data_IF_987183560208
#
_entry.id   IF_987183560208
#
_cell.length_a   1.000
_cell.length_b   1.000
_cell.length_c   1.000
_cell.angle_alpha   90.00
_cell.angle_beta   90.00
_cell.angle_gamma   90.00
#
_symmetry.space_group_name_H-M   'P 1'
#
loop_
_entity.id
_entity.type
_entity.pdbx_description
1 polymer ?
#
# COMPACT_ATOMS: atom_id res chain seq x y z
N UNK A 1 14.64 -8.49 -15.16
CA UNK A 1 15.48 -7.51 -15.23
C UNK A 1 16.82 -8.11 -15.11
N UNK A 2 17.99 -7.03 -15.94
CA UNK A 2 19.30 -7.17 -15.41
C UNK A 2 19.15 -5.55 -14.93
N UNK A 3 20.86 -5.39 -14.08
CA UNK A 3 21.25 -4.10 -13.64
C UNK A 3 21.72 -3.40 -14.99
N UNK A 4 21.34 -1.97 -14.46
CA UNK A 4 21.93 -1.04 -15.87
C UNK A 4 20.50 -0.86 -16.51
N UNK A 5 19.22 -1.33 -16.13
CA UNK A 5 18.45 -1.24 -17.30
C UNK A 5 17.34 -0.52 -16.73
N UNK A 6 16.94 0.33 -17.66
CA UNK A 6 15.81 1.46 -17.38
C UNK A 6 14.48 0.90 -17.17
N UNK A 7 13.59 1.04 -16.52
CA UNK A 7 12.00 0.62 -16.41
C UNK A 7 11.07 1.01 -15.77
N UNK A 8 9.87 1.35 -16.79
CA UNK A 8 8.82 1.83 -16.21
C UNK A 8 8.04 1.85 -14.62
N UNK A 9 7.37 2.33 -14.54
CA UNK A 9 6.65 2.11 -13.00
C UNK A 9 5.43 0.73 -13.31
N UNK A 10 5.30 0.82 -14.31
CA UNK A 10 4.29 -0.84 -14.60
C UNK A 10 4.96 -2.15 -15.01
N UNK A 11 6.69 -1.70 -15.54
CA UNK A 11 6.93 -3.03 -15.62
C UNK A 11 7.24 -3.47 -14.55
N UNK A 12 7.06 -5.25 -15.00
CA UNK A 12 7.27 -6.31 -13.60
C UNK A 12 8.68 -6.38 -13.34
N UNK A 13 9.36 -6.55 -12.39
CA UNK A 13 10.76 -6.65 -12.04
C UNK A 13 11.07 -7.66 -11.32
N UNK A 14 10.34 -8.03 -10.70
CA UNK A 14 10.17 -9.62 -10.10
C UNK A 14 9.06 -10.53 -10.57
N UNK A 15 9.09 -11.89 -10.48
CA UNK A 15 8.21 -12.86 -10.65
C UNK A 15 8.24 -13.83 -9.76
N UNK A 16 7.25 -14.63 -9.29
CA UNK A 16 7.35 -15.71 -8.56
C UNK A 16 6.11 -16.58 -8.50
N UNK A 17 6.10 -18.28 -8.17
CA UNK A 17 5.30 -18.50 -8.37
C UNK A 17 4.56 -19.13 -6.64
N UNK A 18 3.37 -19.13 -6.28
CA UNK A 18 2.90 -19.07 -5.11
C UNK A 18 2.64 -20.61 -5.64
N UNK A 19 2.72 -21.71 -4.51
CA UNK A 19 2.34 -22.90 -4.53
C UNK A 19 0.65 -22.90 -4.48
N UNK A 20 0.33 -23.74 -5.50
CA UNK A 20 -1.28 -23.65 -5.32
C UNK A 20 -2.20 -24.33 -4.01
N UNK A 21 -3.12 -24.32 -4.22
CA UNK A 21 -3.86 -24.50 -2.18
C UNK A 21 -3.21 -26.46 -1.98
N UNK A 22 -3.37 -26.76 -0.97
CA UNK A 22 -3.30 -28.43 -0.82
C UNK A 22 -4.42 -28.78 -0.14
N UNK A 23 -5.10 -29.83 -1.09
CA UNK A 23 -6.23 -30.44 -0.89
C UNK A 23 -5.75 -31.66 -0.93
N UNK A 24 -6.30 -31.81 0.34
CA UNK A 24 -6.28 -33.51 0.89
C UNK A 24 -7.61 -34.17 0.64
N UNK A 25 -7.61 -35.51 0.29
CA UNK A 25 -8.52 -36.22 0.00
C UNK A 25 -8.48 -37.57 0.87
N UNK A 26 -9.47 -37.73 1.37
CA UNK A 26 -9.25 -39.04 2.59
C UNK A 26 -10.12 -40.28 1.53
N UNK A 27 -9.36 -40.76 0.92
CA UNK A 27 -9.07 -41.88 -0.44
C UNK A 27 -9.97 -43.22 0.56
N UNK A 28 -9.26 -43.24 1.77
CA UNK A 28 -10.04 -44.81 2.79
C UNK A 28 -11.20 -43.97 2.77
N UNK A 29 -11.41 -42.96 3.80
CA UNK A 29 -13.17 -42.84 3.71
C UNK A 29 -14.01 -43.25 2.30
N UNK A 30 -13.71 -42.44 1.29
CA UNK A 30 -14.08 -42.48 -0.17
C UNK A 30 -14.34 -43.75 -0.60
N UNK A 31 -13.31 -44.88 -0.67
CA UNK A 31 -13.29 -46.09 -0.57
C UNK A 31 -13.92 -47.49 0.01
N UNK A 32 -14.16 -46.66 1.28
CA UNK A 32 -14.75 -47.33 2.66
C UNK A 32 -13.59 -48.72 2.79
N UNK A 33 -12.47 -48.67 2.47
CA UNK A 33 -11.13 -49.38 2.44
C UNK A 33 -10.30 -48.80 4.31
N UNK A 34 -9.17 -49.91 4.66
CA UNK A 34 -8.22 -49.71 5.38
C UNK A 34 -7.51 -49.02 4.53
N UNK A 35 -6.37 -47.68 5.11
CA UNK A 35 -5.73 -46.86 5.03
C UNK A 35 -4.23 -47.65 3.79
N UNK A 36 -4.16 -48.94 4.70
CA UNK A 36 -3.05 -49.39 3.85
C UNK A 36 -3.73 -50.29 2.48
N UNK A 37 -4.71 -50.49 2.40
CA UNK A 37 -5.09 -50.81 1.38
C UNK A 37 -5.48 -49.91 -0.03
N UNK A 38 -5.67 -48.75 0.55
CA UNK A 38 -5.73 -47.70 -0.46
C UNK A 38 -4.63 -47.50 -1.77
N UNK A 39 -3.40 -47.63 -1.28
CA UNK A 39 -2.47 -47.85 -2.97
C UNK A 39 -2.71 -49.18 -4.00
N UNK A 40 -3.23 -49.93 -3.72
CA UNK A 40 -3.53 -51.04 -4.34
C UNK A 40 -4.78 -50.58 -5.34
N UNK A 41 -5.51 -49.57 -4.90
CA UNK A 41 -7.03 -49.32 -5.88
C UNK A 41 -6.52 -48.24 -6.41
N UNK A 42 -5.68 -47.19 -5.85
CA UNK A 42 -4.92 -46.08 -6.49
C UNK A 42 -5.18 -46.29 -8.31
N UNK A 43 -5.62 -45.58 -9.27
CA UNK A 43 -5.24 -45.68 -10.01
C UNK A 43 -4.32 -44.24 -10.84
N UNK A 44 -3.07 -43.64 -9.91
CA UNK A 44 -2.44 -42.22 -9.78
C UNK A 44 -1.52 -42.70 -9.17
N UNK A 45 -0.51 -41.82 -9.70
CA UNK A 45 1.21 -41.88 -8.67
C UNK A 45 1.22 -40.62 -8.20
N UNK A 46 2.39 -40.33 -7.43
CA UNK A 46 2.96 -39.02 -6.88
C UNK A 46 3.77 -38.22 -7.93
N UNK A 47 3.64 -37.32 -8.29
CA UNK A 47 4.01 -36.50 -9.58
C UNK A 47 2.59 -35.88 -10.56
N UNK A 48 1.69 -37.28 -10.88
CA UNK A 48 1.06 -37.23 -11.79
C UNK A 48 -0.12 -35.77 -11.54
N UNK A 49 -0.30 -35.32 -12.73
CA UNK A 49 -1.28 -34.55 -13.04
C UNK A 49 -2.70 -35.26 -13.39
N UNK A 50 -3.49 -34.31 -12.41
CA UNK A 50 -5.11 -34.95 -12.08
C UNK A 50 -5.83 -33.26 -12.74
N UNK A 51 -7.13 -34.08 -13.50
CA UNK A 51 -8.18 -32.52 -14.27
C UNK A 51 -9.46 -33.13 -12.96
N UNK A 52 -9.92 -32.39 -12.93
CA UNK A 52 -11.17 -32.57 -12.50
C UNK A 52 -12.28 -33.55 -13.00
N UNK A 53 -12.72 -34.40 -12.37
CA UNK A 53 -13.57 -35.65 -12.77
C UNK A 53 -12.10 -36.55 -13.77
N UNK A 54 -11.27 -36.37 -13.45
CA UNK A 54 -10.12 -37.85 -13.68
C UNK A 54 -10.67 -38.96 -12.58
N UNK A 55 -10.11 -40.32 -12.86
CA UNK A 55 -9.97 -41.72 -11.88
C UNK A 55 -9.02 -41.59 -10.60
N UNK A 56 -8.76 -40.97 -9.56
CA UNK A 56 -8.26 -41.03 -8.75
C UNK A 56 -8.22 -42.93 -8.15
N UNK A 57 -9.16 -43.64 -7.90
CA UNK A 57 -8.96 -45.01 -8.08
C UNK A 57 -9.82 -45.72 -8.19
N UNK A 58 -10.15 -47.14 -8.41
CA UNK A 58 -11.12 -47.94 -8.78
C UNK A 58 -11.34 -49.60 -7.78
N UNK A 59 -12.46 -49.51 -7.23
CA UNK A 59 -12.66 -51.06 -5.96
C UNK A 59 -12.43 -52.48 -7.38
N UNK A 60 -12.24 -53.25 -6.64
CA UNK A 60 -11.87 -54.25 -7.52
C UNK A 60 -13.11 -54.88 -7.83
N UNK A 61 -14.32 -54.66 -6.95
CA UNK A 61 -15.62 -55.05 -7.29
C UNK A 61 -15.68 -56.32 -6.61
N UNK A 62 -16.76 -57.31 -5.92
CA UNK A 62 -16.89 -58.66 -5.78
C UNK A 62 -17.37 -59.23 -7.48
N UNK A 63 -16.53 -60.24 -7.31
CA UNK A 63 -16.23 -60.78 -8.80
C UNK A 63 -16.38 -60.36 -9.98
N UNK A 64 -15.57 -59.32 -9.88
CA UNK A 64 -15.31 -58.41 -10.99
C UNK A 64 -16.82 -57.57 -11.31
N UNK A 65 -17.76 -57.62 -10.95
CA UNK A 65 -18.93 -56.60 -10.88
C UNK A 65 -19.17 -55.49 -9.84
N UNK A 66 -19.41 -54.53 -10.11
CA UNK A 66 -20.03 -53.71 -8.87
C UNK A 66 -18.82 -52.56 -8.96
N UNK A 67 -17.93 -52.21 -9.68
CA UNK A 67 -16.56 -51.48 -9.60
C UNK A 67 -17.02 -50.21 -9.29
N UNK A 68 -16.53 -49.24 -8.40
CA UNK A 68 -16.79 -47.96 -7.40
C UNK A 68 -15.62 -47.05 -8.08
N UNK A 69 -16.01 -46.17 -8.37
CA UNK A 69 -14.60 -45.49 -8.89
C UNK A 69 -14.68 -44.31 -8.21
N UNK A 70 -13.60 -43.55 -7.68
CA UNK A 70 -13.82 -41.80 -7.23
C UNK A 70 -13.18 -41.50 -8.19
N UNK A 71 -13.88 -40.19 -8.33
CA UNK A 71 -13.71 -39.01 -9.25
C UNK A 71 -12.75 -38.09 -8.46
N UNK A 72 -11.61 -37.42 -9.08
CA UNK A 72 -11.42 -35.69 -8.36
C UNK A 72 -12.16 -35.03 -8.55
N UNK A 73 -12.53 -34.01 -7.68
CA UNK A 73 -13.18 -32.63 -7.39
C UNK A 73 -12.25 -31.61 -7.49
N UNK A 74 -11.30 -31.63 -8.19
CA UNK A 74 -10.13 -30.78 -8.64
C UNK A 74 -9.04 -30.92 -9.40
N UNK A 75 -8.39 -29.87 -10.09
CA UNK A 75 -7.43 -30.28 -10.90
C UNK A 75 -6.06 -29.83 -10.14
N UNK A 76 -5.10 -30.69 -10.26
CA UNK A 76 -3.93 -30.68 -9.86
C UNK A 76 -2.84 -31.44 -9.87
N UNK A 77 -1.55 -31.77 -9.27
CA UNK A 77 -0.69 -32.60 -9.26
C UNK A 77 -0.39 -33.07 -7.65
N UNK A 78 -0.81 -34.75 -7.70
CA UNK A 78 -0.11 -35.55 -6.69
C UNK A 78 0.37 -35.61 -5.96
N UNK A 79 0.82 -34.53 -4.87
CA UNK A 79 1.74 -34.01 -4.16
C UNK A 79 2.28 -35.56 -3.29
N UNK A 80 1.41 -36.24 -2.51
CA UNK A 80 2.05 -37.05 -1.87
C UNK A 80 0.63 -38.00 -1.39
N UNK A 81 0.91 -39.35 -1.49
CA UNK A 81 -0.27 -40.24 -0.69
C UNK A 81 0.80 -41.13 0.44
N UNK A 82 -0.29 -41.36 1.49
CA UNK A 82 -0.16 -41.54 2.80
C UNK A 82 -0.39 -43.07 2.80
N UNK A 83 0.16 -43.95 3.15
CA UNK A 83 0.12 -45.31 3.31
C UNK A 83 -0.86 -45.59 4.63
N UNK A 84 -0.49 -44.36 5.74
CA UNK A 84 -0.86 -44.70 7.06
C UNK A 84 -1.82 -44.23 7.58
N UNK A 85 -2.33 -42.85 6.63
CA UNK A 85 -3.62 -42.14 7.07
C UNK A 85 -4.49 -42.71 5.82
N UNK A 86 -4.52 -43.38 4.57
CA UNK A 86 -5.05 -43.15 3.09
C UNK A 86 -5.27 -41.66 2.62
N UNK A 87 -4.74 -41.06 2.86
CA UNK A 87 -5.03 -39.38 2.61
C UNK A 87 -4.20 -39.37 0.93
N UNK A 88 -4.61 -39.04 0.14
CA UNK A 88 -3.99 -38.36 -1.26
C UNK A 88 -3.83 -36.42 -0.69
N UNK A 89 -2.80 -36.31 -1.16
CA UNK A 89 -2.83 -34.73 -1.27
C UNK A 89 -2.61 -34.89 -2.73
N UNK A 90 -3.48 -33.58 -3.21
CA UNK A 90 -3.43 -32.78 -4.06
C UNK A 90 -3.09 -31.85 -4.08
N UNK A 91 -2.25 -30.99 -4.84
CA UNK A 91 -1.35 -29.60 -4.86
C UNK A 91 -2.02 -29.00 -6.27
N UNK A 92 -3.04 -27.46 -6.01
CA UNK A 92 -3.62 -26.85 -6.90
C UNK A 92 -2.41 -26.06 -7.79
N UNK A 93 -2.76 -25.72 -8.86
CA UNK A 93 -1.92 -24.92 -10.01
C UNK A 93 -1.30 -23.62 -9.44
N UNK A 94 -0.40 -23.43 -9.21
CA UNK A 94 0.79 -22.31 -8.81
C UNK A 94 0.07 -20.87 -9.32
N UNK A 95 0.04 -20.34 -8.36
CA UNK A 95 -0.43 -18.68 -8.97
C UNK A 95 0.66 -17.56 -9.33
N UNK A 96 1.02 -17.34 -9.92
CA UNK A 96 2.22 -16.17 -10.52
C UNK A 96 1.76 -15.20 -9.84
N UNK A 97 2.97 -14.12 -8.99
CA UNK A 97 2.36 -13.56 -8.30
C UNK A 97 4.09 -12.03 -9.13
N UNK A 98 3.39 -11.25 -9.10
CA UNK A 98 4.31 -9.55 -10.27
C UNK A 98 4.56 -8.96 -9.01
N UNK A 99 5.71 -8.69 -9.25
CA UNK A 99 6.35 -7.14 -8.70
C UNK A 99 6.26 -6.20 -9.44
N UNK A 100 5.84 -5.15 -9.61
CA UNK A 100 5.51 -4.22 -10.47
C UNK A 100 6.73 -2.75 -10.18
N UNK A 101 7.78 -2.63 -11.03
CA UNK A 101 8.61 -1.16 -10.66
C UNK A 101 8.28 -0.49 -9.37
N UNK A 102 7.21 0.35 -9.51
CA UNK A 102 6.68 1.04 -9.19
C UNK A 102 6.77 2.62 -8.93
N UNK A 103 7.67 2.91 -9.37
CA UNK A 103 8.21 4.50 -9.83
C UNK A 103 9.11 3.78 -11.55
N UNK A 104 9.37 4.58 -12.50
CA UNK A 104 10.27 4.62 -13.59
C UNK A 104 11.56 5.01 -12.94
N UNK A 105 12.50 3.96 -13.50
CA UNK A 105 13.83 4.37 -12.59
C UNK A 105 14.71 3.52 -13.49
N UNK A 106 16.44 3.26 -13.20
CA UNK A 106 17.34 2.89 -13.07
C UNK A 106 17.59 1.70 -11.89
N UNK A 107 17.90 -0.04 -12.75
CA UNK A 107 17.96 -1.17 -12.36
C UNK A 107 19.37 -0.75 -11.43
N UNK A 108 19.78 -0.28 -10.71
CA UNK A 108 21.29 -0.37 -9.77
C UNK A 108 21.22 -1.49 -9.56
N UNK A 109 20.82 -2.29 -9.19
CA UNK A 109 21.19 -3.29 -8.62
C UNK A 109 19.98 -5.02 -8.52
N UNK A 110 20.98 -6.25 -8.53
CA UNK A 110 19.84 -7.24 -8.51
C UNK A 110 20.02 -8.18 -7.61
N UNK A 111 19.03 -8.23 -6.42
CA UNK A 111 19.10 -9.52 -5.16
C UNK A 111 18.75 -10.71 -6.04
N UNK A 112 19.93 -11.50 -6.16
CA UNK A 112 19.29 -12.69 -6.86
C UNK A 112 18.11 -13.50 -5.51
N UNK A 113 17.16 -13.65 -6.33
CA UNK A 113 16.34 -14.88 -5.44
C UNK A 113 15.19 -13.88 -4.88
N UNK A 114 15.19 -12.52 -4.88
CA UNK A 114 14.76 -11.59 -3.27
C UNK A 114 14.47 -10.50 -4.64
N UNK A 115 14.88 -9.61 -5.42
CA UNK A 115 13.91 -8.55 -6.18
C UNK A 115 15.51 -7.21 -6.65
N UNK A 116 15.02 -6.66 -7.07
CA UNK A 116 15.69 -5.59 -7.55
C UNK A 116 15.58 -4.11 -6.87
N UNK A 117 16.37 -3.13 -6.74
CA UNK A 117 17.03 -1.87 -6.53
C UNK A 117 16.80 -0.68 -7.48
N UNK A 118 15.82 -0.08 -7.29
CA UNK A 118 15.49 0.82 -8.71
C UNK A 118 15.93 2.31 -7.83
N UNK A 119 16.88 3.09 -8.86
CA UNK A 119 16.90 4.52 -8.42
C UNK A 119 16.68 5.67 -9.22
N UNK A 120 15.62 6.46 -8.68
CA UNK A 120 15.54 7.53 -9.48
C UNK A 120 15.72 8.88 -8.63
N UNK A 121 15.64 10.45 -9.36
CA UNK A 121 15.21 11.27 -8.60
C UNK A 121 13.63 11.73 -8.50
N UNK A 122 13.50 11.96 -7.18
CA UNK A 122 11.51 12.27 -7.55
C UNK A 122 11.21 13.37 -6.32
N UNK A 123 10.45 14.28 -6.17
CA UNK A 123 9.94 14.92 -5.72
C UNK A 123 9.09 13.77 -4.65
N UNK A 124 8.92 13.73 -3.24
CA UNK A 124 8.56 12.76 -2.46
C UNK A 124 7.38 13.68 -1.38
N UNK A 125 6.13 13.08 -1.39
CA UNK A 125 5.59 13.88 -0.32
C UNK A 125 5.08 12.79 0.57
N UNK A 126 5.21 12.74 1.70
CA UNK A 126 4.65 11.49 2.82
C UNK A 126 3.20 11.90 3.36
N UNK A 127 2.52 11.24 3.53
CA UNK A 127 1.00 11.40 4.39
C UNK A 127 1.30 11.18 5.37
N UNK A 128 0.13 11.04 6.26
CA UNK A 128 -0.01 10.99 7.68
C UNK A 128 -0.61 9.49 7.59
N UNK A 129 -2.03 8.90 6.47
CA UNK A 129 -2.68 8.24 6.58
C UNK A 129 -3.03 7.83 5.35
N UNK A 130 -3.13 6.53 4.86
CA UNK A 130 -3.75 6.01 3.68
C UNK A 130 -4.10 4.81 3.99
N UNK A 131 -4.99 4.22 2.47
CA UNK A 131 -5.66 3.46 2.22
C UNK A 131 -5.57 2.66 1.13
N UNK A 132 -5.38 1.43 0.33
CA UNK A 132 -6.34 0.86 -0.70
C UNK A 132 -4.72 0.34 -1.59
N UNK A 133 -3.41 0.33 -0.91
CA UNK A 133 -2.34 -0.10 -1.57
C UNK A 133 -1.83 0.79 -2.49
N UNK A 134 -1.00 0.55 -3.01
CA UNK A 134 -0.12 1.05 -4.65
C UNK A 134 -1.97 1.44 -5.92
N UNK A 135 -1.00 2.61 -6.22
CA UNK A 135 -1.60 3.45 -7.54
C UNK A 135 -0.89 4.19 -8.19
N UNK A 136 -0.86 4.45 -9.68
CA UNK A 136 -0.32 4.75 -10.70
C UNK A 136 -1.27 5.88 -11.58
N UNK A 137 -0.90 6.74 -11.78
CA UNK A 137 -1.83 7.95 -13.01
C UNK A 137 -1.38 9.60 -13.07
N UNK A 138 -1.63 10.00 -13.98
CA UNK A 138 -1.25 11.31 -14.20
C UNK A 138 -1.95 12.37 -12.86
N UNK A 139 -1.00 13.07 -12.28
CA UNK A 139 -1.63 14.10 -11.34
C UNK A 139 -3.09 15.40 -12.27
N UNK A 140 -4.09 15.09 -11.49
CA UNK A 140 -5.23 15.87 -11.91
C UNK A 140 -5.99 16.62 -10.65
N UNK A 141 -5.62 18.15 -10.33
CA UNK A 141 -6.31 18.91 -10.10
C UNK A 141 -7.62 19.38 -9.62
N UNK A 142 -8.36 18.24 -8.77
CA UNK A 142 -10.04 18.68 -9.03
C UNK A 142 -10.60 20.02 -8.32
N UNK A 143 -10.05 20.93 -7.21
CA UNK A 143 -9.83 21.51 -6.44
C UNK A 143 -9.15 22.89 -6.91
N UNK A 144 -9.24 24.37 -6.90
CA UNK A 144 -8.72 25.64 -6.63
C UNK A 144 -7.57 26.12 -5.99
N UNK A 145 -8.18 25.55 -4.48
CA UNK A 145 -7.45 25.58 -3.32
C UNK A 145 -6.95 24.93 -2.49
N UNK A 146 -6.28 24.71 -1.75
CA UNK A 146 -6.03 24.04 -0.46
C UNK A 146 -7.04 23.67 0.38
N UNK A 147 -7.80 24.48 0.50
CA UNK A 147 -8.74 24.68 1.41
C UNK A 147 -10.00 24.20 1.16
N UNK A 148 -9.54 23.98 -0.42
CA UNK A 148 -11.62 23.83 -0.64
C UNK A 148 -11.40 22.22 -0.53
N UNK A 149 -12.82 21.91 -0.06
CA UNK A 149 -13.28 20.31 0.36
C UNK A 149 -13.27 19.79 -0.79
N UNK A 150 -12.96 18.32 -1.25
CA UNK A 150 -13.13 17.08 -2.76
C UNK A 150 -14.48 17.11 -2.44
N UNK A 151 -15.31 17.60 -2.99
CA UNK A 151 -16.86 16.75 -3.26
C UNK A 151 -17.06 16.00 -4.69
N UNK A 152 -18.26 15.42 -4.51
CA UNK A 152 -18.13 14.76 -5.99
C UNK A 152 -18.82 15.36 -7.14
N UNK A 153 -19.16 16.49 -6.98
CA UNK A 153 -19.27 17.46 -8.35
C UNK A 153 -17.66 18.18 -8.78
N UNK A 154 -16.63 18.11 -8.12
CA UNK A 154 -15.43 18.28 -8.79
C UNK A 154 -14.72 17.07 -9.68
N UNK A 155 -15.06 15.62 -9.27
CA UNK A 155 -15.12 14.46 -9.63
C UNK A 155 -15.49 14.49 -11.10
N UNK A 156 -14.99 14.53 -12.60
CA UNK A 156 -15.50 14.43 -13.78
C UNK A 156 -14.72 13.12 -14.50
N UNK A 157 -15.61 12.80 -15.48
CA UNK A 157 -15.13 11.22 -16.24
C UNK A 157 -13.88 11.36 -17.03
N UNK A 158 -13.21 12.30 -16.96
CA UNK A 158 -11.64 12.74 -17.48
C UNK A 158 -10.91 12.54 -16.45
N UNK A 159 -11.39 12.12 -15.13
CA UNK A 159 -10.15 11.98 -14.28
C UNK A 159 -10.07 10.33 -14.43
N UNK A 160 -10.69 9.60 -14.81
CA UNK A 160 -10.52 8.01 -15.27
C UNK A 160 -8.65 7.40 -15.55
N UNK A 161 -8.39 6.98 -14.31
CA UNK A 161 -7.16 6.85 -14.31
C UNK A 161 -5.99 7.75 -13.84
N UNK A 162 -6.37 8.59 -13.48
CA UNK A 162 -5.82 10.28 -12.48
C UNK A 162 -5.55 9.93 -11.32
N UNK A 163 -4.74 10.26 -10.98
CA UNK A 163 -4.27 10.76 -9.58
C UNK A 163 -4.91 12.05 -9.01
N UNK A 164 -5.98 12.24 -8.28
CA UNK A 164 -6.96 13.29 -8.56
C UNK A 164 -6.90 13.94 -7.13
N UNK A 165 -6.69 15.04 -6.88
CA UNK A 165 -5.78 16.15 -5.97
C UNK A 165 -7.24 17.16 -5.26
N UNK A 166 -7.65 16.95 -4.15
CA UNK A 166 -8.30 17.68 -3.70
C UNK A 166 -7.57 18.62 -2.72
N UNK A 167 -8.47 19.60 -2.44
CA UNK A 167 -7.05 20.71 -1.31
C UNK A 167 -7.47 20.22 0.67
N UNK A 168 -8.58 20.13 0.91
CA UNK A 168 -9.03 20.10 2.29
C UNK A 168 -9.78 18.87 2.40
N UNK A 169 -10.70 18.71 3.30
CA UNK A 169 -11.40 17.13 3.19
C UNK A 169 -11.97 16.40 2.31
N UNK A 170 -11.37 15.05 2.06
CA UNK A 170 -12.15 14.27 0.88
C UNK A 170 -13.58 13.79 1.86
N UNK A 171 -14.95 14.27 1.27
CA UNK A 171 -16.54 13.58 1.49
C UNK A 171 -16.35 11.86 1.06
N UNK A 172 -16.75 10.88 1.55
CA UNK A 172 -17.21 9.56 1.59
C UNK A 172 -17.79 9.35 0.48
N UNK A 173 -18.77 10.27 -0.15
CA UNK A 173 -19.76 10.68 -1.15
C UNK A 173 -18.55 10.71 -2.14
N UNK A 174 -17.59 11.78 -2.29
CA UNK A 174 -16.22 11.86 -3.15
C UNK A 174 -15.82 10.68 -3.83
N UNK A 175 -15.53 9.57 -2.85
CA UNK A 175 -14.66 8.75 -3.03
C UNK A 175 -15.44 8.00 -3.71
N UNK A 176 -17.08 7.88 -3.47
CA UNK A 176 -17.57 6.81 -4.09
C UNK A 176 -17.70 7.02 -5.74
N UNK A 177 -18.01 8.39 -6.14
CA UNK A 177 -17.94 9.27 -6.82
C UNK A 177 -16.47 8.68 -7.91
N UNK A 178 -15.77 8.98 -7.42
CA UNK A 178 -14.48 8.74 -7.74
C UNK A 178 -13.46 6.91 -8.07
N UNK A 179 -14.09 6.50 -7.22
CA UNK A 179 -14.43 4.66 -7.85
C UNK A 179 -15.60 4.39 -8.97
N UNK A 180 -16.40 5.04 -9.32
CA UNK A 180 -17.67 4.76 -10.28
C UNK A 180 -17.11 5.63 -11.31
N UNK A 181 -16.24 6.82 -11.45
CA UNK A 181 -15.35 7.08 -12.99
C UNK A 181 -14.53 6.07 -13.12
N UNK A 182 -13.67 5.61 -11.82
CA UNK A 182 -12.60 4.71 -12.55
C UNK A 182 -11.05 5.30 -12.08
N UNK A 183 -10.98 6.74 -11.14
CA UNK A 183 -10.09 6.94 -10.27
C UNK A 183 -9.09 6.05 -9.96
N UNK A 184 -7.72 6.35 -10.11
CA UNK A 184 -6.61 5.40 -9.48
C UNK A 184 -6.68 5.78 -8.38
N UNK A 185 -6.46 7.34 -7.80
CA UNK A 185 -6.22 7.37 -6.35
C UNK A 185 -6.57 9.08 -6.31
N UNK A 186 -6.68 9.14 -4.72
CA UNK A 186 -7.03 10.85 -4.19
C UNK A 186 -6.15 11.13 -3.43
N UNK A 187 -5.72 12.31 -3.57
CA UNK A 187 -4.76 13.04 -2.19
C UNK A 187 -5.67 13.89 -1.81
N UNK A 188 -5.90 14.19 -0.49
CA UNK A 188 -6.52 15.23 -0.09
C UNK A 188 -5.80 15.61 1.61
N UNK A 189 -6.02 16.78 1.88
CA UNK A 189 -5.36 17.30 3.66
C UNK A 189 -6.32 16.80 4.82
N UNK A 190 -7.24 16.24 4.69
CA UNK A 190 -8.00 15.43 6.10
C UNK A 190 -9.12 14.66 5.47
N UNK A 191 -9.47 13.51 6.16
CA UNK A 191 -10.86 12.90 6.50
C UNK A 191 -11.34 12.66 7.47
N UNK A 192 -12.83 13.01 7.22
CA UNK A 192 -13.91 12.61 9.24
C UNK A 192 -13.62 11.39 9.02
N UNK A 193 -13.49 11.07 10.52
CA UNK A 193 -13.65 9.57 10.82
C UNK A 193 -15.37 9.00 10.57
N UNK A 194 -16.41 9.50 10.27
CA UNK A 194 -17.73 9.12 9.87
C UNK A 194 -17.47 8.74 8.05
N UNK A 195 -16.51 9.43 7.71
CA UNK A 195 -16.44 9.44 6.59
C UNK A 195 -15.55 7.98 6.01
N UNK A 196 -14.58 7.95 6.88
CA UNK A 196 -13.61 6.55 7.30
C UNK A 196 -14.10 5.62 7.44
N UNK A 197 -15.38 5.77 8.37
CA UNK A 197 -15.86 4.55 8.95
C UNK A 197 -16.54 3.99 7.43
N UNK A 198 -17.33 4.98 7.21
CA UNK A 198 -18.16 4.59 6.06
C UNK A 198 -17.38 3.87 4.66
N UNK A 199 -16.29 4.43 4.59
CA UNK A 199 -15.86 3.79 3.22
C UNK A 199 -15.01 2.32 3.59
N UNK A 200 -14.40 1.82 4.63
CA UNK A 200 -13.94 0.71 5.17
C UNK A 200 -14.91 0.15 5.22
N UNK A 201 -16.08 0.33 6.11
CA UNK A 201 -17.15 -0.87 6.43
C UNK A 201 -17.37 -1.24 7.77
N UNK A 202 -16.09 -0.52 8.64
CA UNK A 202 -15.94 -0.95 10.00
C UNK A 202 -15.21 0.02 10.60
N UNK A 203 -15.07 0.34 12.30
CA UNK A 203 -14.83 1.05 13.25
C UNK A 203 -13.14 0.92 13.07
N UNK A 204 -12.58 2.39 13.44
CA UNK A 204 -10.99 2.45 13.19
C UNK A 204 -9.98 2.00 14.14
N UNK A 205 -11.30 1.45 15.19
CA UNK A 205 -10.15 0.84 16.57
C UNK A 205 -9.78 -0.84 16.02
N UNK A 206 -10.00 -1.63 14.92
CA UNK A 206 -9.73 -2.70 14.34
C UNK A 206 -8.18 -2.10 13.71
N UNK A 207 -7.09 -2.95 13.61
CA UNK A 207 -5.67 -2.62 12.76
C UNK A 207 -6.15 -2.69 11.46
N UNK A 208 -5.94 -0.98 11.15
CA UNK A 208 -5.74 -0.63 9.62
C UNK A 208 -4.63 -0.81 8.83
N UNK A 209 -4.59 -1.51 8.23
CA UNK A 209 -2.98 -1.90 7.41
C UNK A 209 -2.68 -1.09 6.26
N UNK A 210 -3.43 -0.61 5.43
CA UNK A 210 -3.29 0.45 4.86
C UNK A 210 -3.21 -0.28 2.89
N UNK A 211 -3.64 -1.65 3.53
CA UNK A 211 -3.66 -2.55 1.91
C UNK A 211 -5.82 -2.70 1.96
N UNK A 212 -5.94 -2.25 2.51
CA UNK A 212 -7.72 -2.68 2.19
C UNK A 212 -7.80 -2.10 1.24
N UNK A 213 -8.79 -2.96 0.52
CA UNK A 213 -8.94 -2.59 -0.79
C UNK A 213 -10.47 -1.53 -0.60
N UNK A 214 -10.15 -0.90 -0.80
CA UNK A 214 -11.70 0.13 -1.39
C UNK A 214 -12.02 0.09 -2.80
N UNK A 215 -11.11 0.35 -3.88
CA UNK A 215 -11.50 0.04 -5.01
C UNK A 215 -10.66 1.33 -5.63
N UNK A 216 -9.76 1.80 -4.90
CA UNK A 216 -8.78 2.75 -5.05
C UNK A 216 -7.92 3.42 -4.06
N UNK A 217 -7.03 3.89 -4.37
CA UNK A 217 -5.89 4.68 -3.27
C UNK A 217 -5.73 6.06 -2.54
N UNK A 218 -6.27 5.81 -1.69
CA UNK A 218 -6.35 6.87 -0.86
C UNK A 218 -5.17 7.63 0.16
N UNK A 219 -5.34 8.91 -0.31
CA UNK A 219 -3.54 9.38 0.81
C UNK A 219 -3.87 10.64 1.41
N UNK A 220 -3.99 10.84 2.71
CA UNK A 220 -4.52 11.90 3.59
C UNK A 220 -3.08 12.38 3.62
N UNK A 221 -2.64 13.83 3.48
CA UNK A 221 -1.80 14.49 3.34
C UNK A 221 -1.38 15.32 5.33
N UNK A 222 -2.36 15.61 5.85
CA UNK A 222 -2.62 16.31 7.03
C UNK A 222 -3.19 15.53 8.45
N UNK A 223 -4.41 15.23 7.69
CA UNK A 223 -4.84 13.92 9.22
C UNK A 223 -6.01 13.89 9.29
N UNK A 224 -6.80 13.50 10.53
CA UNK A 224 -8.29 13.62 10.38
C UNK A 224 -8.91 14.98 10.99
N UNK A 225 -10.28 14.90 9.49
CA UNK A 225 -11.10 16.45 10.34
C UNK A 225 -10.93 17.12 8.86
N UNK A 226 -11.54 18.07 9.24
CA UNK A 226 -11.81 19.03 8.05
C UNK A 226 -10.50 19.92 7.95
N UNK A 227 -9.23 19.26 7.42
CA UNK A 227 -8.02 20.08 7.97
C UNK A 227 -7.27 20.37 6.29
N UNK A 228 -7.00 21.57 5.77
CA UNK A 228 -6.80 21.97 4.53
C UNK A 228 -5.37 21.25 4.72
N UNK A 229 -4.78 20.94 2.99
CA UNK A 229 -3.50 20.61 2.62
C UNK A 229 -2.77 21.81 3.17
N UNK A 230 -1.33 21.49 2.89
CA UNK A 230 -0.50 22.53 3.29
C UNK A 230 -0.53 23.03 2.05
N UNK A 231 0.06 24.50 2.26
CA UNK A 231 -0.39 25.61 0.59
C UNK A 231 1.23 24.72 0.39
N UNK A 232 2.36 24.84 0.24
CA UNK A 232 3.39 24.42 0.07
C UNK A 232 3.03 22.95 -0.96
N UNK A 233 2.42 22.03 -0.08
CA UNK A 233 2.09 20.27 -0.82
C UNK A 233 0.94 20.78 -2.19
N UNK A 234 -0.09 21.42 -1.85
CA UNK A 234 -0.79 21.75 -2.90
C UNK A 234 0.04 22.57 -4.16
N UNK A 235 0.74 23.14 -3.94
CA UNK A 235 1.32 24.00 -4.77
C UNK A 235 2.32 22.84 -5.74
N UNK A 236 3.30 22.11 -4.98
CA UNK A 236 3.94 20.99 -5.53
C UNK A 236 2.98 20.17 -6.47
N UNK A 237 1.98 20.14 -6.17
CA UNK A 237 1.12 18.94 -6.99
C UNK A 237 0.82 19.85 -8.20
N UNK A 238 0.45 21.02 -7.88
CA UNK A 238 -0.33 21.60 -8.62
C UNK A 238 0.35 21.94 -9.89
N UNK A 239 2.03 22.22 -9.75
CA UNK A 239 3.36 22.51 -10.86
C UNK A 239 3.07 21.00 -11.37
N UNK A 240 3.29 20.02 -10.63
CA UNK A 240 2.99 18.62 -11.22
C UNK A 240 1.90 18.46 -12.11
N UNK A 241 0.91 18.95 -12.00
CA UNK A 241 -0.14 18.38 -13.23
C UNK A 241 -0.17 17.65 -13.93
N UNK A 242 -0.95 17.06 -14.54
CA UNK A 242 -0.60 16.14 -15.57
C UNK A 242 0.58 15.38 -15.93
N UNK A 243 1.49 15.31 -14.88
CA UNK A 243 2.58 14.14 -14.66
C UNK A 243 2.40 12.93 -13.99
N UNK A 244 3.01 12.06 -14.43
CA UNK A 244 2.80 10.53 -13.62
C UNK A 244 3.10 10.49 -12.35
N UNK A 245 2.54 9.77 -11.20
CA UNK A 245 2.92 9.71 -10.17
C UNK A 245 2.88 8.48 -9.60
N UNK A 246 3.52 7.65 -8.78
CA UNK A 246 2.99 6.76 -8.16
C UNK A 246 2.02 6.88 -6.67
N UNK A 247 1.64 6.63 -6.10
CA UNK A 247 1.51 7.14 -4.91
C UNK A 247 0.89 4.99 -4.35
N UNK A 248 1.24 5.50 -3.14
CA UNK A 248 1.11 4.15 -1.78
C UNK A 248 0.42 4.68 -0.46
N UNK A 249 -0.62 4.26 -0.44
CA UNK A 249 -1.63 4.41 0.58
C UNK A 249 -1.28 3.47 1.89
N UNK A 250 -0.50 2.37 1.99
CA UNK A 250 -0.34 1.91 3.30
C UNK A 250 0.47 2.37 3.66
N UNK A 251 -0.27 2.03 5.06
CA UNK A 251 -0.17 2.45 6.83
C UNK A 251 -0.16 1.81 8.21
N UNK A 252 1.39 1.35 8.14
CA UNK A 252 1.20 0.84 9.81
C UNK A 252 2.17 1.62 10.53
N UNK A 253 1.96 1.99 12.00
CA UNK A 253 2.53 2.38 13.11
C UNK A 253 2.62 1.66 13.91
N UNK A 254 2.12 -0.09 14.06
CA UNK A 254 2.63 -0.43 15.15
C UNK A 254 4.16 -1.37 14.85
N UNK A 255 4.64 -1.66 13.37
CA UNK A 255 5.82 -2.49 13.47
C UNK A 255 6.99 -1.96 12.80
N UNK A 256 6.82 -0.33 12.85
CA UNK A 256 7.80 0.12 11.48
C UNK A 256 6.77 1.48 11.50
N UNK A 257 7.27 2.29 11.04
CA UNK A 257 6.43 3.92 10.27
C UNK A 257 6.80 3.15 9.17
N UNK A 258 5.75 2.55 8.45
CA UNK A 258 5.43 2.50 6.76
C UNK A 258 4.13 4.07 6.72
N UNK A 259 4.49 5.35 6.33
CA UNK A 259 3.71 6.47 5.39
C UNK A 259 3.09 6.14 4.12
N UNK A 260 1.92 6.39 4.18
CA UNK A 260 1.64 6.66 2.60
C UNK A 260 2.58 8.02 2.33
N UNK A 261 2.48 7.53 0.99
CA UNK A 261 3.46 8.64 0.09
C UNK A 261 2.91 9.14 -1.22
N UNK A 262 3.36 9.70 -2.00
CA UNK A 262 3.22 10.68 -3.50
C UNK A 262 5.02 10.29 -3.94
N UNK A 263 5.18 9.79 -4.97
CA UNK A 263 6.22 10.01 -5.34
C UNK A 263 5.81 10.41 -7.13
N UNK A 264 6.54 11.42 -7.40
CA UNK A 264 6.65 12.15 -8.66
C UNK A 264 8.03 12.18 -9.16
N UNK A 265 8.39 11.48 -10.43
CA UNK A 265 9.97 11.75 -11.05
C UNK A 265 9.62 12.95 -11.85
N UNK A 266 11.12 13.48 -11.24
CA UNK A 266 11.89 14.88 -11.62
C UNK A 266 12.33 14.71 -13.00
N UNK A 267 12.08 15.25 -13.83
CA UNK A 267 12.87 15.83 -14.94
C UNK A 267 13.80 16.82 -14.94
N UNK A 268 14.88 16.40 -15.74
CA UNK A 268 16.24 17.69 -15.74
C UNK A 268 15.94 19.50 -15.68
N UNK A 269 14.51 19.35 -16.75
CA UNK A 269 13.85 20.67 -15.82
C UNK A 269 13.28 21.10 -15.19
N UNK A 270 13.45 20.70 -14.23
CA UNK A 270 12.91 20.98 -12.53
C UNK A 270 13.61 21.18 -11.49
N UNK A 271 15.12 20.86 -12.38
CA UNK A 271 16.23 20.90 -11.19
C UNK A 271 16.93 22.49 -10.81
N UNK A 272 15.70 23.66 -11.24
CA UNK A 272 16.08 24.87 -10.89
C UNK A 272 15.15 25.51 -10.70
N UNK A 273 13.58 24.67 -10.27
CA UNK A 273 12.67 25.35 -9.38
C UNK A 273 12.57 24.92 -7.90
N UNK A 274 13.38 23.97 -7.82
CA UNK A 274 13.08 23.52 -6.36
C UNK A 274 14.37 23.53 -5.30
N UNK A 275 14.85 24.98 -6.11
CA UNK A 275 16.55 25.27 -5.23
C UNK A 275 16.08 25.32 -3.90
N UNK A 276 14.94 25.78 -3.91
CA UNK A 276 14.40 26.11 -2.10
C UNK A 276 14.78 25.05 -0.80
N UNK A 277 15.29 23.93 -1.26
CA UNK A 277 15.99 22.68 -0.41
C UNK A 277 17.58 23.35 0.01
N UNK A 278 17.45 24.29 0.59
CA UNK A 278 18.54 24.66 1.30
C UNK A 278 19.27 23.82 2.73
N UNK A 279 18.48 22.83 2.59
CA UNK A 279 18.98 21.62 3.58
C UNK A 279 18.95 20.27 3.27
N UNK A 280 20.14 19.77 4.00
CA UNK A 280 19.99 18.60 4.12
C UNK A 280 18.96 17.22 4.68
N UNK A 281 18.50 16.46 3.86
CA UNK A 281 17.58 15.62 3.87
C UNK A 281 17.67 15.05 5.41
N UNK A 282 16.34 15.00 6.31
CA UNK A 282 16.44 14.90 7.90
C UNK A 282 17.28 16.06 8.88
N UNK A 283 17.30 17.14 8.16
CA UNK A 283 19.14 17.97 9.32
C UNK A 283 17.56 19.33 9.85
N UNK A 284 17.78 19.23 11.35
CA UNK A 284 16.56 19.84 11.97
C UNK A 284 17.49 21.56 11.45
N UNK A 285 17.49 22.56 11.17
CA UNK A 285 17.58 23.48 10.87
C UNK A 285 17.03 24.94 11.45
N UNK A 286 17.57 26.34 11.57
CA UNK A 286 16.59 27.42 11.71
C UNK A 286 15.89 27.89 10.56
N UNK A 287 14.94 28.23 10.53
CA UNK A 287 14.14 28.48 9.44
C UNK A 287 13.39 27.28 8.50
N UNK A 288 13.79 26.42 9.09
CA UNK A 288 12.82 25.03 8.09
C UNK A 288 11.79 24.24 8.58
N UNK A 289 10.64 24.54 7.67
CA UNK A 289 9.16 23.87 7.91
C UNK A 289 9.12 22.64 8.39
N UNK A 290 8.32 22.80 9.34
CA UNK A 290 7.87 21.46 9.97
C UNK A 290 6.87 21.18 10.82
N UNK A 291 6.13 20.45 10.84
CA UNK A 291 4.33 19.90 11.80
C UNK A 291 4.63 19.76 12.58
N UNK A 292 3.78 19.97 13.60
CA UNK A 292 3.36 19.37 15.28
C UNK A 292 2.65 18.53 14.93
N UNK A 293 3.10 17.21 16.00
CA UNK A 293 3.01 15.59 15.78
C UNK A 293 1.69 15.67 17.09
N UNK A 294 1.77 16.35 18.18
CA UNK A 294 1.50 16.06 19.46
C UNK A 294 1.04 17.11 20.03
N UNK A 295 0.00 16.96 21.02
CA UNK A 295 -1.36 17.92 21.60
C UNK A 295 -0.04 18.95 22.76
N UNK A 296 -0.51 20.32 22.59
CA UNK A 296 -1.89 21.31 22.20
C UNK A 296 -1.92 21.68 20.62
N UNK A 297 -0.55 21.19 20.01
CA UNK A 297 -0.42 21.94 18.45
C UNK A 297 -0.56 20.96 17.56
N UNK A 298 -1.04 19.90 17.84
CA UNK A 298 -1.08 18.98 17.19
C UNK A 298 -1.65 19.36 15.54
N UNK A 299 -1.25 18.94 14.68
CA UNK A 299 -1.10 19.53 13.00
C UNK A 299 -0.79 20.63 12.31
N UNK A 300 -0.69 21.50 13.32
CA UNK A 300 -0.53 23.09 12.91
C UNK A 300 1.41 22.55 12.30
N UNK A 301 1.49 23.56 11.35
CA UNK A 301 2.78 24.17 10.05
C UNK A 301 2.84 25.30 11.09
N UNK A 302 4.74 24.92 10.63
CA UNK A 302 5.38 26.54 11.73
C UNK A 302 7.20 25.83 10.72
N UNK A 303 7.65 26.86 11.23
CA UNK A 303 8.98 26.95 11.24
C UNK A 303 9.59 26.87 12.34
N UNK A 304 11.24 26.32 12.04
CA UNK A 304 12.01 26.56 13.54
C UNK A 304 12.79 27.96 13.48
N UNK A 305 12.10 28.33 14.69
CA UNK A 305 12.53 29.70 15.00
C UNK A 305 13.83 29.59 15.86
N UNK A 306 14.00 28.64 16.22
CA UNK A 306 15.07 28.81 17.74
C UNK A 306 15.34 27.14 17.81
N UNK A 307 16.77 27.05 18.14
CA UNK A 307 17.24 24.89 18.71
C UNK A 307 17.89 25.34 19.70
N UNK A 308 17.12 25.55 20.78
CA UNK A 308 17.86 25.56 22.55
C UNK A 308 19.34 24.57 22.64
N UNK A 309 20.31 24.63 22.48
CA UNK A 309 21.61 23.15 22.98
C UNK A 309 21.28 22.62 23.86
N UNK A 310 20.47 23.17 25.14
CA UNK A 310 20.23 22.83 27.02
C UNK A 310 19.13 21.96 26.44
N UNK A 311 18.50 21.02 27.36
CA UNK A 311 17.22 20.26 27.12
C UNK A 311 16.50 21.39 28.52
N UNK A 312 14.84 21.56 27.96
CA UNK A 312 14.11 22.42 28.77
C UNK A 312 13.43 21.38 29.91
N UNK A 313 12.87 21.58 30.74
CA UNK A 313 11.72 21.08 31.49
C UNK A 313 10.50 21.81 31.28
N UNK A 314 9.86 20.54 30.78
CA UNK A 314 8.24 20.63 30.31
C UNK A 314 7.73 20.45 31.56
N UNK A 315 5.91 20.73 31.35
CA UNK A 315 4.90 21.13 32.52
C UNK A 315 5.05 20.00 32.96
N UNK A 316 5.22 18.63 31.92
CA UNK A 316 5.52 17.34 32.64
C UNK A 316 6.32 17.22 33.67
N UNK A 317 6.90 17.77 33.84
CA UNK A 317 8.49 17.73 34.51
C UNK A 317 9.61 16.44 34.17
N UNK A 318 8.95 16.31 33.00
CA UNK A 318 10.54 15.90 31.84
C UNK A 318 11.40 16.94 31.37
N UNK A 319 12.10 16.39 31.44
CA UNK A 319 13.71 16.85 30.61
C UNK A 319 13.81 16.44 28.91
N UNK A 320 13.68 17.21 28.36
CA UNK A 320 14.00 16.68 27.09
C UNK A 320 14.50 17.87 25.83
N UNK A 321 15.39 17.90 24.73
CA UNK A 321 15.53 18.86 23.96
C UNK A 321 14.60 19.39 23.23
N UNK A 322 14.42 20.93 23.08
CA UNK A 322 13.05 21.75 22.48
C UNK A 322 13.29 22.30 21.39
N UNK A 323 12.80 22.51 20.57
CA UNK A 323 12.70 24.06 19.55
C UNK A 323 11.82 25.09 19.68
N UNK A 324 11.92 26.19 18.98
CA UNK A 324 10.79 26.95 19.16
C UNK A 324 10.56 27.21 17.68
N UNK A 325 9.33 26.84 17.86
CA UNK A 325 8.25 27.07 16.67
C UNK A 325 7.54 28.47 16.37
N UNK A 326 7.80 28.95 15.26
CA UNK A 326 7.20 29.92 14.51
C UNK A 326 5.96 29.43 13.91
N UNK A 327 4.48 29.96 14.52
CA UNK A 327 3.29 29.71 13.24
C UNK A 327 2.62 30.58 12.69
N UNK A 328 3.39 31.31 12.43
CA UNK A 328 2.98 32.96 11.81
C UNK A 328 2.14 33.91 12.80
N UNK A 329 1.94 35.03 12.10
CA UNK A 329 1.01 35.83 12.87
C UNK A 329 1.82 36.35 14.53
N UNK A 330 3.05 36.18 14.84
CA UNK A 330 3.42 36.60 15.84
C UNK A 330 3.56 35.70 16.90
N UNK A 331 3.01 34.41 16.12
CA UNK A 331 2.75 32.80 17.50
C UNK A 331 3.32 32.26 17.57
N UNK A 332 4.56 31.53 18.67
CA UNK A 332 5.61 30.78 19.16
C UNK A 332 5.27 29.96 19.84
N UNK A 333 5.80 28.63 19.95
CA UNK A 333 5.30 27.51 20.92
C UNK A 333 6.75 26.64 21.57
N UNK A 334 7.41 26.50 22.18
CA UNK A 334 8.26 25.54 22.74
C UNK A 334 7.85 24.52 22.84
N UNK A 335 8.19 23.46 21.67
CA UNK A 335 7.71 22.20 21.19
C UNK A 335 8.77 20.88 21.74
N UNK A 336 9.07 19.56 22.23
CA UNK A 336 9.68 18.57 22.09
C UNK A 336 9.90 18.42 20.83
N UNK A 337 11.71 18.28 20.46
CA UNK A 337 11.93 18.16 19.01
C UNK A 337 11.37 16.72 18.71
N UNK A 338 11.26 15.54 19.59
CA UNK A 338 10.53 14.29 19.12
C UNK A 338 8.91 14.62 18.58
N UNK A 339 8.36 15.43 18.60
CA UNK A 339 7.12 16.38 18.75
C UNK A 339 6.81 16.92 17.61
N UNK A 340 8.00 16.64 16.97
CA UNK A 340 8.06 17.79 15.56
C UNK A 340 8.09 16.61 14.87
N UNK A 341 7.84 16.69 13.21
CA UNK A 341 8.30 15.94 11.93
C UNK A 341 8.69 17.55 10.89
N UNK A 342 9.75 17.43 10.23
CA UNK A 342 9.98 18.01 9.59
C UNK A 342 9.65 17.67 8.11
N UNK A 343 8.68 19.19 7.30
CA UNK A 343 8.42 18.89 6.20
C UNK A 343 9.74 19.14 5.37
N UNK A 344 10.02 17.76 4.60
CA UNK A 344 11.06 17.53 3.69
C UNK A 344 9.99 18.32 2.36
N UNK A 345 11.12 19.06 1.64
CA UNK A 345 11.12 19.72 0.09
C UNK A 345 11.03 18.69 -1.03
#
# INVERSE_FOLDING_TARGET
>A
VQANTTVGAQDVVARAELPGDIMPINMANRLSVPPGDVRSLLQVEQGMQITKGDVLAETKGIFGLMKSKVLSDHSGVVESISDTTGQLILRGPSTPVEVLAYLPGKVVEVLDGEGVVIENQVALIQGIFGIGGEAFGPICMATSSHEEALEPSHITENMRGAIVVGGARVSHAAVQRAIEVGVAGIVAGGVDDADLKAMLGYDLGVAITGSERIGLTVVITEGFGEIAMSERTFRILQKREGRQASVNGATQIRAGVMRPEIVIPVESSDAHDDADSQWEAGQLAIGRPLRVIRDPWFGRIGTVSSLPAEPAVLDSGSRTRVLEVDFGNGEKAIVPRANVELIEA
#
